data_IF_564130600131
#
_entry.id   IF_564130600131
#
_cell.length_a   1.000
_cell.length_b   1.000
_cell.length_c   1.000
_cell.angle_alpha   90.00
_cell.angle_beta   90.00
_cell.angle_gamma   90.00
#
_symmetry.space_group_name_H-M   'P 1'
#
loop_
_entity.id
_entity.type
_entity.pdbx_description
1 polymer ?
#
# COMPACT_ATOMS: atom_id res chain seq x y z
N UNK A 1 58.60 15.19 18.06
CA UNK A 1 57.06 15.33 18.23
C UNK A 1 56.80 14.60 16.80
N UNK A 2 57.08 13.19 17.09
CA UNK A 2 56.14 12.32 15.93
C UNK A 2 54.95 11.91 16.38
N UNK A 3 54.29 11.96 15.48
CA UNK A 3 52.70 11.69 15.91
C UNK A 3 53.02 10.05 15.16
N UNK A 4 52.66 9.02 15.86
CA UNK A 4 52.51 7.39 15.60
C UNK A 4 50.93 7.42 14.86
N UNK A 5 51.12 7.27 13.74
CA UNK A 5 50.01 6.74 12.56
C UNK A 5 49.22 5.57 12.83
N UNK A 6 48.63 5.37 13.98
CA UNK A 6 47.92 3.88 14.21
C UNK A 6 47.25 3.40 13.33
N UNK A 7 47.32 2.65 12.30
CA UNK A 7 46.97 2.19 11.02
C UNK A 7 45.98 1.06 12.23
N UNK A 8 44.32 1.45 11.94
CA UNK A 8 43.32 0.86 12.77
C UNK A 8 43.24 -0.04 11.84
N UNK A 9 43.10 -1.67 11.43
CA UNK A 9 42.36 -2.83 10.86
C UNK A 9 41.00 -2.51 10.24
N UNK A 10 40.51 -2.01 9.28
CA UNK A 10 39.29 -2.04 8.68
C UNK A 10 38.86 -3.98 8.90
N UNK A 11 38.01 -4.37 9.29
CA UNK A 11 37.18 -5.34 8.37
C UNK A 11 36.85 -5.68 7.51
N UNK A 12 37.48 -6.68 6.43
CA UNK A 12 36.51 -6.29 5.25
C UNK A 12 35.00 -7.21 5.56
N UNK A 13 33.96 -6.50 4.70
CA UNK A 13 33.00 -6.46 3.92
C UNK A 13 32.49 -8.38 4.37
N UNK A 14 32.05 -8.87 5.05
CA UNK A 14 31.58 -10.13 5.08
C UNK A 14 31.25 -10.46 6.61
N UNK A 15 31.76 -10.27 7.20
CA UNK A 15 32.19 -10.96 8.89
C UNK A 15 31.29 -10.38 9.96
N UNK A 16 30.19 -10.87 10.51
CA UNK A 16 29.29 -10.47 11.20
C UNK A 16 30.01 -10.65 12.49
N UNK A 17 30.15 -10.11 13.86
CA UNK A 17 30.42 -10.90 15.35
C UNK A 17 29.00 -10.93 15.84
N UNK A 18 28.66 -11.77 16.57
CA UNK A 18 27.80 -12.36 17.40
C UNK A 18 28.28 -11.54 18.30
N UNK A 19 26.58 -11.26 19.46
CA UNK A 19 27.26 -10.54 20.75
C UNK A 19 27.76 -10.87 21.68
N UNK A 20 28.59 -12.55 21.37
CA UNK A 20 29.29 -13.04 22.47
C UNK A 20 31.01 -13.05 21.61
N UNK A 21 31.48 -11.90 21.15
CA UNK A 21 32.70 -11.70 20.47
C UNK A 21 33.32 -12.79 19.73
N UNK A 22 33.16 -13.73 19.06
CA UNK A 22 33.47 -15.17 18.34
C UNK A 22 33.12 -14.86 16.50
N UNK A 23 34.21 -14.94 15.79
CA UNK A 23 33.96 -15.03 14.56
C UNK A 23 33.48 -16.67 13.53
N UNK A 24 32.57 -16.63 13.27
CA UNK A 24 32.37 -17.73 12.70
C UNK A 24 31.77 -17.31 10.59
N UNK A 25 32.28 -18.16 10.04
CA UNK A 25 32.32 -18.17 8.80
C UNK A 25 30.42 -18.91 8.52
N UNK A 26 30.53 -17.75 7.59
CA UNK A 26 28.90 -18.14 7.06
C UNK A 26 28.91 -19.44 6.27
N UNK A 27 28.37 -20.37 6.89
CA UNK A 27 27.66 -21.92 5.91
C UNK A 27 26.38 -21.02 4.96
N UNK A 28 26.73 -20.94 3.70
CA UNK A 28 25.40 -20.64 2.93
C UNK A 28 25.34 -22.39 2.64
N UNK A 29 23.98 -22.63 2.68
CA UNK A 29 23.18 -24.02 2.57
C UNK A 29 23.16 -23.77 0.59
N UNK A 30 23.17 -25.03 0.11
CA UNK A 30 23.31 -24.76 -1.25
C UNK A 30 21.73 -24.81 -1.89
N UNK A 31 20.44 -24.87 -0.70
CA UNK A 31 19.47 -24.50 -1.60
C UNK A 31 18.03 -23.75 -0.65
N UNK A 32 19.30 -22.13 -0.81
CA UNK A 32 17.69 -20.92 -0.44
C UNK A 32 17.04 -20.73 -1.05
N UNK A 33 15.52 -21.78 -1.20
CA UNK A 33 14.45 -21.28 -1.53
C UNK A 33 13.85 -20.28 -1.39
N UNK A 34 14.45 -19.60 -1.23
CA UNK A 34 13.61 -17.85 -0.92
C UNK A 34 12.62 -17.89 -1.76
N UNK A 35 11.10 -17.65 -1.27
CA UNK A 35 10.05 -17.39 -1.39
C UNK A 35 10.21 -15.83 -1.82
N UNK A 36 10.58 -15.02 -2.91
CA UNK A 36 10.56 -13.90 -2.78
C UNK A 36 9.61 -13.89 -4.62
N UNK A 37 8.03 -13.07 -4.38
CA UNK A 37 7.43 -13.38 -5.37
C UNK A 37 8.38 -12.80 -6.42
N UNK A 38 8.16 -13.18 -7.37
CA UNK A 38 7.96 -12.79 -9.18
C UNK A 38 8.91 -11.17 -8.98
N UNK A 39 10.31 -11.27 -8.63
CA UNK A 39 10.78 -9.90 -9.06
C UNK A 39 11.65 -10.29 -10.52
N UNK A 40 10.71 -10.13 -11.52
CA UNK A 40 11.65 -9.65 -12.83
C UNK A 40 12.77 -10.24 -13.36
N UNK A 41 12.92 -11.42 -14.15
CA UNK A 41 12.96 -11.95 -14.89
C UNK A 41 13.46 -11.15 -16.28
N UNK A 42 13.29 -9.98 -16.54
CA UNK A 42 14.34 -9.27 -17.61
C UNK A 42 15.07 -8.32 -17.23
N UNK A 43 15.59 -8.26 -15.71
CA UNK A 43 16.48 -7.60 -15.25
C UNK A 43 17.77 -8.64 -15.36
N UNK A 44 17.94 -9.78 -15.40
CA UNK A 44 19.00 -10.19 -15.68
C UNK A 44 19.25 -10.49 -17.09
N UNK A 45 18.42 -9.92 -18.18
CA UNK A 45 18.48 -9.99 -19.52
C UNK A 45 19.50 -8.77 -19.68
N UNK A 46 19.14 -7.76 -18.23
CA UNK A 46 20.65 -6.54 -19.21
C UNK A 46 21.88 -6.81 -18.72
N UNK A 47 22.28 -7.41 -18.28
CA UNK A 47 23.72 -7.33 -17.65
C UNK A 47 24.77 -8.07 -19.05
N UNK A 48 23.76 -8.89 -19.82
CA UNK A 48 24.17 -9.31 -21.21
C UNK A 48 24.46 -8.09 -22.30
N UNK A 49 23.94 -7.30 -22.54
CA UNK A 49 24.34 -6.00 -23.50
C UNK A 49 24.30 -4.67 -23.26
N UNK A 50 25.58 -4.93 -22.26
CA UNK A 50 26.23 -3.79 -21.93
C UNK A 50 27.63 -3.62 -22.34
N UNK A 51 27.93 -5.19 -23.25
CA UNK A 51 29.36 -4.91 -23.43
C UNK A 51 29.37 -5.44 -24.93
N UNK A 52 28.87 -4.42 -26.06
CA UNK A 52 28.90 -4.16 -27.56
C UNK A 52 29.61 -2.68 -27.26
N UNK A 53 30.59 -2.66 -27.13
CA UNK A 53 30.94 -1.18 -27.39
C UNK A 53 31.29 -1.14 -29.06
N UNK A 54 30.47 -0.19 -29.88
CA UNK A 54 30.74 0.37 -31.42
C UNK A 54 31.88 0.70 -31.22
N UNK A 55 32.88 0.20 -32.02
CA UNK A 55 34.37 0.65 -32.52
C UNK A 55 33.79 2.42 -32.63
N UNK A 56 34.67 2.97 -31.91
CA UNK A 56 34.52 4.47 -31.39
C UNK A 56 35.11 5.36 -32.68
N UNK A 57 34.58 6.57 -33.36
CA UNK A 57 35.03 6.76 -35.20
C UNK A 57 36.42 7.53 -34.07
N UNK A 58 37.29 7.01 -35.43
CA UNK A 58 38.88 7.70 -35.31
C UNK A 58 39.14 9.22 -35.44
N UNK A 59 38.02 9.70 -35.88
CA UNK A 59 38.00 10.99 -36.07
C UNK A 59 37.66 12.43 -35.43
N UNK A 60 38.55 13.62 -35.18
CA UNK A 60 38.45 14.17 -33.91
C UNK A 60 36.83 15.44 -34.26
N UNK A 61 37.06 15.49 -34.92
CA UNK A 61 35.78 16.31 -35.27
C UNK A 61 34.76 15.87 -34.67
N UNK A 62 34.37 14.37 -35.35
CA UNK A 62 33.18 13.41 -34.83
C UNK A 62 33.18 13.14 -33.42
N UNK A 63 34.24 12.90 -32.63
CA UNK A 63 34.03 12.40 -31.26
C UNK A 63 34.20 13.52 -30.17
N UNK A 64 34.02 15.07 -31.27
CA UNK A 64 33.61 17.12 -30.45
C UNK A 64 32.78 16.44 -30.75
N UNK A 65 31.98 16.24 -31.89
CA UNK A 65 30.62 16.35 -32.24
C UNK A 65 29.32 15.35 -31.27
N UNK A 66 30.08 14.14 -30.92
CA UNK A 66 29.21 13.26 -30.20
C UNK A 66 29.42 13.83 -28.45
N UNK A 67 30.28 14.57 -27.79
CA UNK A 67 30.84 14.94 -26.67
C UNK A 67 29.68 15.95 -26.52
N UNK A 68 29.43 17.11 -27.72
CA UNK A 68 28.77 17.92 -27.57
C UNK A 68 27.02 17.63 -27.39
N UNK A 69 26.68 16.33 -28.12
CA UNK A 69 25.66 16.28 -28.29
C UNK A 69 25.26 15.42 -26.85
N UNK A 70 25.87 14.49 -25.59
CA UNK A 70 26.83 13.88 -24.55
C UNK A 70 26.21 14.59 -23.73
N UNK A 71 26.19 16.30 -23.81
CA UNK A 71 26.68 17.19 -23.01
C UNK A 71 24.87 18.02 -23.01
N UNK A 72 24.23 18.05 -23.97
CA UNK A 72 23.41 18.39 -24.31
C UNK A 72 21.92 17.47 -23.74
N UNK A 73 22.26 16.22 -24.00
CA UNK A 73 21.44 14.58 -23.19
C UNK A 73 21.39 14.75 -21.92
N UNK A 74 23.08 14.85 -21.26
CA UNK A 74 23.38 15.43 -20.01
C UNK A 74 22.43 16.01 -19.08
N UNK A 75 22.19 17.88 -19.90
CA UNK A 75 21.68 18.76 -19.01
C UNK A 75 19.90 18.53 -19.56
N UNK A 76 19.65 18.14 -20.76
CA UNK A 76 18.43 17.35 -20.30
C UNK A 76 17.94 16.43 -19.24
N UNK A 77 18.41 15.51 -18.60
CA UNK A 77 18.41 14.69 -17.98
C UNK A 77 18.51 15.36 -16.72
N UNK A 78 19.66 16.14 -16.50
CA UNK A 78 19.56 16.98 -15.32
C UNK A 78 18.20 17.85 -15.29
N UNK A 79 17.80 18.02 -16.20
CA UNK A 79 16.47 19.18 -16.26
C UNK A 79 15.27 17.97 -15.73
N UNK A 80 15.44 17.14 -16.05
CA UNK A 80 14.19 16.16 -15.70
C UNK A 80 14.58 15.15 -14.61
N UNK A 81 15.87 15.52 -13.57
CA UNK A 81 15.74 14.87 -12.41
C UNK A 81 15.49 16.12 -11.55
N UNK A 82 15.73 17.22 -11.35
CA UNK A 82 15.39 18.34 -11.14
C UNK A 82 13.82 18.52 -11.26
N UNK A 83 13.09 18.70 -12.24
CA UNK A 83 11.58 18.48 -12.23
C UNK A 83 11.34 17.31 -11.37
N UNK A 84 11.37 16.19 -11.60
CA UNK A 84 10.75 14.80 -10.56
C UNK A 84 11.99 15.54 -8.73
N UNK A 85 12.45 15.76 -8.53
CA UNK A 85 13.15 16.49 -6.87
C UNK A 85 11.88 16.82 -6.66
N UNK A 86 11.38 18.20 -7.52
CA UNK A 86 10.61 19.46 -7.28
C UNK A 86 9.21 18.62 -6.88
N UNK A 87 8.85 17.72 -7.61
CA UNK A 87 7.70 16.64 -7.72
C UNK A 87 7.38 15.94 -6.08
N UNK A 88 8.76 14.94 -5.84
CA UNK A 88 8.79 14.19 -4.93
C UNK A 88 8.82 15.19 -3.37
N UNK A 89 9.87 16.12 -3.45
CA UNK A 89 9.55 17.55 -2.11
C UNK A 89 8.34 17.83 -2.03
N UNK A 90 7.42 18.11 -2.83
CA UNK A 90 5.66 18.62 -3.10
C UNK A 90 5.50 18.21 -2.18
N UNK A 91 5.15 16.71 -3.03
CA UNK A 91 4.71 15.49 -2.42
C UNK A 91 5.10 14.97 -0.90
N UNK A 92 6.20 14.86 -0.57
CA UNK A 92 6.53 14.87 0.89
C UNK A 92 5.64 15.96 1.47
N UNK A 93 5.80 17.08 1.41
CA UNK A 93 5.44 18.13 1.56
C UNK A 93 4.16 18.02 2.45
N UNK A 94 3.59 17.68 1.28
CA UNK A 94 1.91 17.43 1.29
C UNK A 94 2.09 15.98 2.70
N UNK A 95 2.34 15.19 2.38
CA UNK A 95 2.10 14.04 3.36
C UNK A 95 2.73 14.54 4.64
N UNK A 96 3.61 15.02 4.73
CA UNK A 96 4.12 15.46 5.94
C UNK A 96 3.06 16.40 6.85
N UNK A 97 2.14 17.09 5.99
CA UNK A 97 1.01 18.07 6.59
C UNK A 97 0.18 17.56 7.20
N UNK A 98 -0.77 16.51 6.54
CA UNK A 98 -1.49 15.44 6.72
C UNK A 98 -1.29 14.54 7.47
N UNK A 99 -0.05 14.44 7.71
CA UNK A 99 0.35 13.11 9.33
C UNK A 99 0.45 14.60 10.09
N UNK A 100 0.79 15.36 10.13
CA UNK A 100 0.82 16.45 11.56
C UNK A 100 -0.84 16.94 11.40
N UNK A 101 -1.68 16.58 10.79
CA UNK A 101 -3.07 16.79 10.44
C UNK A 101 -3.99 15.32 12.04
N UNK A 102 -3.36 14.79 11.44
CA UNK A 102 -3.58 13.56 11.63
C UNK A 102 -3.46 13.37 13.12
N UNK A 103 -2.06 13.46 13.63
CA UNK A 103 -1.92 13.52 14.84
C UNK A 103 -2.43 14.57 15.53
N UNK A 104 -2.65 15.96 15.50
CA UNK A 104 -3.51 16.86 16.05
C UNK A 104 -4.64 16.74 16.36
N UNK A 105 -5.56 15.95 15.23
CA UNK A 105 -6.87 15.01 15.40
C UNK A 105 -7.08 14.19 16.32
N UNK A 106 -6.28 13.35 16.19
CA UNK A 106 -5.98 12.25 17.53
C UNK A 106 -5.79 12.77 18.88
N UNK A 107 -4.97 13.92 19.12
CA UNK A 107 -4.69 14.46 20.25
C UNK A 107 -5.51 15.40 20.77
N UNK A 108 -6.65 15.82 19.91
CA UNK A 108 -7.76 16.77 20.08
C UNK A 108 -9.21 16.00 21.20
N UNK A 109 -8.86 14.61 19.80
CA UNK A 109 -10.27 13.58 20.22
C UNK A 109 -9.81 13.10 21.68
N UNK A 110 -8.51 12.52 21.97
CA UNK A 110 -8.03 12.17 23.40
C UNK A 110 -8.23 13.07 24.18
N UNK A 111 -7.98 14.83 23.96
CA UNK A 111 -8.62 15.86 25.15
C UNK A 111 -10.00 16.01 25.16
N UNK A 112 -11.19 15.98 24.15
CA UNK A 112 -12.78 15.68 24.51
C UNK A 112 -12.57 14.37 25.14
N UNK A 113 -12.28 13.21 24.62
CA UNK A 113 -12.62 12.40 25.72
C UNK A 113 -12.36 12.59 27.04
N UNK A 114 -11.35 13.09 27.41
CA UNK A 114 -10.94 13.15 29.23
C UNK A 114 -11.77 14.39 29.50
N UNK A 115 -12.69 15.19 29.20
CA UNK A 115 -13.49 15.98 29.17
C UNK A 115 -15.07 15.97 29.27
N UNK A 116 -15.03 14.49 29.04
CA UNK A 116 -16.80 14.24 28.19
C UNK A 116 -17.49 14.07 29.20
N UNK A 117 -17.22 14.62 30.68
CA UNK A 117 -17.72 14.12 32.09
C UNK A 117 -18.91 15.10 32.60
N UNK A 118 -20.06 14.78 33.11
CA UNK A 118 -21.38 15.73 33.13
C UNK A 118 -22.36 16.16 31.89
N UNK A 119 -23.07 17.47 32.20
CA UNK A 119 -24.25 17.72 31.66
C UNK A 119 -23.72 17.87 29.92
N UNK A 120 -22.62 18.37 29.76
CA UNK A 120 -22.88 18.42 28.16
C UNK A 120 -21.78 17.23 27.34
N UNK A 121 -21.59 16.22 28.07
CA UNK A 121 -21.07 15.06 27.92
C UNK A 121 -21.61 15.05 26.31
N UNK A 122 -22.65 14.72 26.19
CA UNK A 122 -23.82 14.43 24.36
C UNK A 122 -23.15 15.54 23.58
N UNK A 123 -22.80 16.42 23.56
CA UNK A 123 -22.36 17.81 22.63
C UNK A 123 -20.69 17.27 22.03
N UNK A 124 -20.04 16.90 23.43
CA UNK A 124 -18.67 16.09 22.95
C UNK A 124 -18.61 15.17 22.43
N UNK A 125 -19.61 14.27 22.81
CA UNK A 125 -19.85 12.94 22.13
C UNK A 125 -19.82 13.46 20.76
N UNK A 126 -20.76 13.81 20.58
CA UNK A 126 -20.92 14.39 19.23
C UNK A 126 -19.65 15.17 18.31
N UNK A 127 -19.29 15.72 18.37
CA UNK A 127 -18.08 16.49 18.10
C UNK A 127 -16.72 15.37 18.28
N UNK A 128 -16.77 14.63 18.82
CA UNK A 128 -15.74 13.73 19.08
C UNK A 128 -15.96 12.53 17.40
N UNK A 129 -17.33 12.35 17.20
CA UNK A 129 -18.29 11.77 16.30
C UNK A 129 -17.08 11.94 14.99
N UNK A 130 -17.95 13.72 14.70
CA UNK A 130 -17.38 14.38 13.99
C UNK A 130 -15.79 14.34 13.57
N UNK A 131 -14.91 14.61 14.76
CA UNK A 131 -13.53 14.61 14.50
C UNK A 131 -13.16 13.24 13.46
N UNK A 132 -13.70 12.11 14.40
CA UNK A 132 -13.02 10.30 14.03
C UNK A 132 -13.25 10.37 12.49
N UNK A 133 -14.91 11.05 12.58
CA UNK A 133 -15.02 10.41 10.61
C UNK A 133 -13.87 11.55 10.00
N UNK A 134 -13.70 12.61 10.26
CA UNK A 134 -12.59 13.41 9.19
C UNK A 134 -11.29 12.86 9.68
N UNK A 135 -10.92 12.07 10.95
CA UNK A 135 -9.65 11.21 10.89
C UNK A 135 -9.70 10.17 10.00
N UNK A 136 -10.70 9.17 9.87
CA UNK A 136 -10.78 8.33 9.05
C UNK A 136 -10.97 8.58 7.67
N UNK A 137 -11.69 9.43 7.16
CA UNK A 137 -11.50 10.13 5.71
C UNK A 137 -10.28 10.23 5.59
N UNK A 138 -9.33 11.26 6.23
CA UNK A 138 -8.10 11.21 6.02
C UNK A 138 -6.75 10.33 6.09
N UNK A 139 -7.36 9.29 6.99
CA UNK A 139 -6.25 7.96 6.67
C UNK A 139 -7.13 7.09 5.71
N UNK A 140 -7.79 7.30 5.75
CA UNK A 140 -8.57 6.65 3.71
C UNK A 140 -7.92 6.84 2.94
N UNK A 141 -7.77 8.25 2.54
CA UNK A 141 -6.73 8.78 1.78
C UNK A 141 -5.63 8.53 1.71
N UNK A 142 -4.80 7.99 2.61
CA UNK A 142 -3.32 7.61 2.85
C UNK A 142 -3.12 6.46 2.37
N UNK A 143 -4.45 4.92 3.28
CA UNK A 143 -4.19 3.99 2.44
C UNK A 143 -4.52 4.09 0.76
N UNK A 144 -5.35 4.88 0.27
CA UNK A 144 -5.75 4.61 -0.92
C UNK A 144 -5.17 4.86 -2.15
N UNK A 145 -3.05 5.35 -1.67
CA UNK A 145 -2.27 5.31 -3.02
C UNK A 145 -2.65 4.69 -4.12
N UNK A 146 -2.71 5.14 -5.25
CA UNK A 146 -3.27 4.25 -6.14
C UNK A 146 -1.90 3.22 -6.79
N UNK A 147 -2.63 2.28 -6.26
CA UNK A 147 -1.90 1.05 -6.72
C UNK A 147 -2.16 0.97 -8.19
N UNK A 148 -1.68 1.43 -9.10
CA UNK A 148 -2.36 1.36 -10.47
C UNK A 148 -1.69 0.37 -11.28
N UNK A 149 -2.68 -1.03 -10.32
CA UNK A 149 -3.17 -2.18 -11.17
C UNK A 149 -3.30 -1.53 -12.47
N UNK A 150 -2.25 -1.87 -13.91
CA UNK A 150 -2.66 -1.36 -14.90
C UNK A 150 -4.23 -2.47 -15.56
N UNK A 151 -5.20 -1.13 -15.45
CA UNK A 151 -6.49 -1.70 -16.26
C UNK A 151 -6.43 -2.17 -17.32
N UNK A 152 -5.99 -3.42 -17.08
CA UNK A 152 -5.99 -4.44 -19.03
C UNK A 152 -7.51 -4.43 -19.62
N UNK A 153 -7.77 -3.39 -20.49
CA UNK A 153 -9.26 -3.57 -21.11
C UNK A 153 -9.89 -5.40 -20.54
N UNK A 154 -11.07 -5.34 -19.60
CA UNK A 154 -11.20 -6.66 -19.39
C UNK A 154 -12.42 -6.57 -20.91
N UNK A 155 -12.08 -7.34 -21.75
CA UNK A 155 -13.23 -6.93 -22.37
C UNK A 155 -14.77 -7.95 -21.97
N UNK A 156 -15.82 -7.21 -22.40
CA UNK A 156 -17.09 -6.78 -21.34
C UNK A 156 -17.51 -8.61 -22.35
N UNK A 157 -17.24 -9.93 -21.26
CA UNK A 157 -18.13 -10.38 -20.96
C UNK A 157 -19.35 -9.95 -21.37
N UNK A 158 -20.07 -10.26 -22.12
CA UNK A 158 -21.29 -10.19 -22.40
C UNK A 158 -22.42 -11.03 -21.18
N UNK A 159 -23.08 -10.25 -20.19
CA UNK A 159 -23.55 -10.72 -19.21
C UNK A 159 -25.14 -11.09 -19.82
N UNK A 160 -25.34 -12.05 -20.28
CA UNK A 160 -26.21 -13.05 -20.47
C UNK A 160 -27.83 -12.46 -19.56
N UNK A 161 -28.91 -12.21 -19.99
CA UNK A 161 -30.08 -11.84 -18.87
C UNK A 161 -29.99 -12.38 -17.70
N UNK A 162 -29.87 -12.44 -17.00
CA UNK A 162 -29.99 -13.23 -15.41
C UNK A 162 -32.00 -13.54 -15.46
N UNK A 163 -32.25 -14.32 -15.70
CA UNK A 163 -33.63 -15.18 -15.31
C UNK A 163 -34.16 -14.26 -13.84
N UNK A 164 -35.15 -13.53 -13.73
CA UNK A 164 -35.63 -13.29 -12.74
C UNK A 164 -35.66 -14.82 -11.21
N UNK A 165 -35.18 -14.78 -10.02
CA UNK A 165 -35.55 -15.83 -9.66
C UNK A 165 -37.18 -16.38 -9.36
N UNK A 166 -37.47 -17.48 -9.56
CA UNK A 166 -38.82 -17.70 -9.49
C UNK A 166 -39.64 -17.40 -7.79
N UNK A 167 -40.66 -16.96 -8.15
CA UNK A 167 -41.31 -15.70 -7.24
C UNK A 167 -41.97 -17.10 -6.05
N UNK A 168 -40.98 -17.37 -5.15
CA UNK A 168 -41.50 -17.89 -4.29
C UNK A 168 -42.01 -17.59 -2.96
N UNK A 169 -42.08 -16.01 -3.33
CA UNK A 169 -42.40 -15.33 -2.27
C UNK A 169 -43.84 -14.99 -2.26
N UNK A 170 -44.94 -15.83 -2.82
CA UNK A 170 -46.29 -15.87 -2.76
C UNK A 170 -47.25 -16.95 -2.34
N UNK A 171 -46.93 -17.32 -1.07
CA UNK A 171 -48.19 -18.73 -0.30
C UNK A 171 -47.46 -18.67 0.27
N UNK A 172 -47.68 -17.63 1.55
CA UNK A 172 -48.20 -17.63 2.94
C UNK A 172 -49.27 -17.36 2.94
N UNK A 173 -49.64 -19.28 2.91
CA UNK A 173 -51.30 -19.43 2.75
C UNK A 173 -51.35 -19.17 4.44
N UNK A 174 -52.09 -18.16 4.77
CA UNK A 174 -52.95 -18.04 6.48
C UNK A 174 -53.66 -19.02 6.04
N UNK A 175 -53.52 -20.38 6.73
CA UNK A 175 -54.84 -20.98 7.54
C UNK A 175 -55.77 -20.23 8.01
N UNK A 176 -56.64 -20.14 7.69
CA UNK A 176 -57.84 -20.10 8.11
C UNK A 176 -57.93 -20.86 8.34
N UNK A 177 -58.06 -21.56 9.91
CA UNK A 177 -58.86 -22.40 10.41
C UNK A 177 -60.68 -21.72 10.34
N UNK A 178 -61.01 -23.13 9.82
CA UNK A 178 -62.50 -22.99 9.74
C UNK A 178 -62.80 -24.09 11.18
N UNK A 179 -63.60 -23.64 11.91
CA UNK A 179 -64.60 -24.11 12.68
C UNK A 179 -64.89 -25.95 12.72
N UNK A 180 -64.93 -26.28 13.10
CA UNK A 180 -65.80 -27.20 13.66
C UNK A 180 -66.03 -27.61 15.28
N UNK A 181 -66.98 -27.05 15.89
CA UNK A 181 -67.15 -27.72 17.55
C UNK A 181 -67.75 -29.31 17.05
N UNK A 182 -67.31 -30.36 18.12
CA UNK A 182 -67.19 -31.55 18.09
C UNK A 182 -68.51 -31.53 19.17
N UNK A 183 -70.01 -31.34 18.76
CA UNK A 183 -71.35 -31.73 19.17
C UNK A 183 -70.88 -33.42 19.16
N UNK A 184 -70.48 -34.18 20.59
CA UNK A 184 -71.02 -35.80 20.94
C UNK A 184 -72.13 -35.26 21.11
N UNK A 185 -72.89 -36.68 21.01
CA UNK A 185 -74.75 -36.43 21.17
C UNK A 185 -74.83 -37.32 22.54
N UNK A 186 -76.02 -36.54 23.25
CA UNK A 186 -77.05 -37.28 23.74
C UNK A 186 -76.49 -38.43 24.96
N UNK A 187 -77.48 -37.77 26.27
CA UNK A 187 -78.42 -39.08 26.38
C UNK A 187 -78.94 -38.41 27.80
N UNK A 188 -80.57 -38.34 27.87
CA UNK A 188 -81.53 -37.85 28.72
C UNK A 188 -81.22 -39.41 30.06
N UNK A 189 -81.76 -38.71 31.30
CA UNK A 189 -82.90 -39.32 32.19
C UNK A 189 -82.41 -38.11 33.50
N UNK A 190 -83.25 -37.56 33.99
CA UNK A 190 -84.39 -37.85 35.14
C UNK A 190 -84.07 -38.81 36.38
#
# INVERSE_FOLDING_TARGET
MASSRRWRYLPEPGVTVDAAGRHRLAATDENGTTDLGVVNVAARAQTACMTRASPLPDDVETLKAMLLSQEVALRERDAQVLKLQETVDSQQAALASREAEVEHLKLLIAKLRRMQFGRKSEKLDHQIEQLKLRLEDLEADEGAAPVEIPKTPRKAVEQTPRKPLPDICRARSVRTCPNLPGSARSAMAR
#
